data_IF_567415683214
#
_entry.id   IF_567415683214
#
_cell.length_a   1.000
_cell.length_b   1.000
_cell.length_c   1.000
_cell.angle_alpha   90.00
_cell.angle_beta   90.00
_cell.angle_gamma   90.00
#
_symmetry.space_group_name_H-M   'P 1'
#
loop_
_entity.id
_entity.type
_entity.pdbx_description
1 polymer ?
#
# COMPACT_ATOMS: atom_id res chain seq x y z
N UNK A 1 -9.51 -10.98 -2.89
CA UNK A 1 -8.56 -9.76 -2.28
C UNK A 1 -7.81 -9.04 -3.07
N UNK A 2 -7.13 -7.94 -3.72
CA UNK A 2 -6.03 -7.33 -3.98
C UNK A 2 -5.13 -8.09 -4.36
N UNK A 3 -4.51 -8.56 -3.21
CA UNK A 3 -3.28 -9.05 -3.01
C UNK A 3 -3.07 -10.49 -4.01
N UNK A 4 -4.85 -11.22 -4.20
CA UNK A 4 -4.88 -12.20 -5.05
C UNK A 4 -4.36 -12.06 -6.48
N UNK A 5 -5.19 -10.69 -6.81
CA UNK A 5 -5.30 -10.15 -8.53
C UNK A 5 -4.31 -9.91 -8.76
N UNK A 6 -3.12 -9.02 -7.87
CA UNK A 6 -2.00 -8.47 -7.98
C UNK A 6 -0.67 -9.56 -8.11
N UNK A 7 -0.84 -10.72 -7.42
CA UNK A 7 -0.30 -12.63 -7.91
C UNK A 7 -0.64 -12.87 -9.04
N UNK A 8 -1.79 -13.02 -9.74
CA UNK A 8 -2.10 -13.42 -11.14
C UNK A 8 -1.69 -12.45 -12.14
N UNK A 9 -1.47 -11.36 -11.71
CA UNK A 9 -1.31 -10.26 -12.82
C UNK A 9 0.39 -10.52 -12.56
N UNK A 10 1.17 -10.45 -11.65
CA UNK A 10 2.29 -10.55 -11.47
C UNK A 10 2.94 -11.69 -12.41
N UNK A 11 2.29 -12.91 -12.15
CA UNK A 11 3.19 -14.07 -12.91
C UNK A 11 3.60 -13.94 -14.47
N UNK A 12 2.72 -13.06 -15.08
CA UNK A 12 2.85 -12.63 -16.73
C UNK A 12 3.90 -11.52 -16.84
N UNK A 13 4.66 -11.01 -15.44
CA UNK A 13 5.45 -10.03 -15.88
C UNK A 13 6.54 -10.31 -16.08
N UNK A 14 7.57 -9.56 -16.64
CA UNK A 14 9.23 -10.08 -17.15
C UNK A 14 9.94 -9.96 -15.79
N UNK A 15 9.29 -9.27 -14.73
CA UNK A 15 10.17 -9.38 -13.28
C UNK A 15 9.39 -10.55 -12.36
N UNK A 16 8.58 -11.72 -12.68
CA UNK A 16 7.95 -12.67 -11.67
C UNK A 16 9.21 -12.85 -11.00
N UNK A 17 10.10 -13.15 -11.46
CA UNK A 17 11.22 -13.96 -10.95
C UNK A 17 12.16 -13.19 -9.85
N UNK A 18 13.02 -13.96 -9.61
CA UNK A 18 14.00 -12.68 -8.32
C UNK A 18 15.18 -12.43 -9.67
N UNK A 19 15.33 -12.96 -11.12
CA UNK A 19 16.33 -12.40 -11.60
C UNK A 19 15.74 -11.07 -12.61
N UNK A 20 14.14 -11.37 -12.98
CA UNK A 20 13.47 -10.52 -13.21
C UNK A 20 13.58 -8.99 -12.82
N UNK A 21 13.24 -9.39 -11.34
CA UNK A 21 13.38 -8.45 -10.36
C UNK A 21 14.69 -7.17 -10.12
N UNK A 22 15.52 -8.27 -10.41
CA UNK A 22 16.87 -7.52 -10.21
C UNK A 22 17.54 -6.95 -11.55
N UNK A 23 17.00 -7.36 -12.56
CA UNK A 23 17.09 -6.74 -14.02
C UNK A 23 16.63 -5.72 -13.88
N UNK A 24 15.53 -5.52 -13.09
CA UNK A 24 14.47 -4.52 -13.43
C UNK A 24 15.06 -3.16 -12.19
N UNK A 25 15.54 -3.66 -11.50
CA UNK A 25 16.28 -2.83 -10.07
C UNK A 25 15.12 -2.71 -9.25
N UNK A 26 13.98 -3.38 -9.09
CA UNK A 26 12.71 -3.16 -8.62
C UNK A 26 13.02 -3.34 -7.44
N UNK A 27 12.30 -1.72 -6.63
CA UNK A 27 12.40 -1.42 -5.67
C UNK A 27 10.75 -2.56 -4.40
N UNK A 28 11.60 -2.70 -3.40
CA UNK A 28 10.35 -3.87 -2.55
C UNK A 28 9.09 -3.26 -2.59
N UNK A 29 8.42 -4.33 -3.13
CA UNK A 29 7.11 -4.24 -2.99
C UNK A 29 5.93 -4.23 -1.85
N UNK A 30 7.04 -4.89 -1.05
CA UNK A 30 6.41 -5.19 0.90
C UNK A 30 5.14 -4.30 1.31
N UNK A 31 5.93 -2.51 1.64
CA UNK A 31 5.00 -2.01 1.89
C UNK A 31 4.06 -1.53 1.08
N UNK A 32 4.10 -1.46 -0.33
CA UNK A 32 2.74 -1.44 -1.61
C UNK A 32 1.88 -2.27 -1.02
N UNK A 33 1.97 -4.18 -0.93
CA UNK A 33 1.35 -5.03 -0.73
C UNK A 33 0.46 -4.81 0.14
N UNK A 34 0.90 -4.77 1.35
CA UNK A 34 0.45 -4.83 2.92
C UNK A 34 -0.33 -3.21 3.29
N UNK A 35 0.31 -2.03 2.12
CA UNK A 35 -0.53 -1.26 2.93
C UNK A 35 -1.58 -0.85 1.88
N UNK A 36 -1.79 -1.75 0.68
CA UNK A 36 -3.24 -2.00 -0.34
C UNK A 36 -4.13 -3.16 0.48
N UNK A 37 -3.38 -3.91 0.77
CA UNK A 37 -3.96 -4.91 1.60
C UNK A 37 -5.08 -4.47 2.85
N UNK A 38 -4.05 -3.29 3.89
CA UNK A 38 -4.71 -2.99 4.88
C UNK A 38 -5.33 -1.68 4.55
N UNK A 39 -5.31 -0.87 3.61
CA UNK A 39 -6.48 -0.05 3.13
C UNK A 39 -7.50 -0.73 2.70
N UNK A 40 -8.02 -1.42 1.40
CA UNK A 40 -8.67 -2.23 1.01
C UNK A 40 -9.42 -2.99 2.00
N UNK A 41 -8.75 -3.67 3.36
CA UNK A 41 -9.82 -3.39 4.08
C UNK A 41 -10.94 -2.79 5.25
N UNK A 42 -10.40 -1.55 4.91
CA UNK A 42 -11.21 -0.65 5.48
C UNK A 42 -12.13 -0.02 4.55
N UNK A 43 -11.88 -0.08 3.00
CA UNK A 43 -12.57 1.14 1.76
C UNK A 43 -13.75 1.04 2.18
N UNK A 44 -14.60 0.29 2.36
CA UNK A 44 -16.33 0.57 2.40
C UNK A 44 -17.06 0.32 3.74
N UNK A 45 -16.19 0.65 4.89
CA UNK A 45 -16.77 0.75 6.22
C UNK A 45 -17.10 2.05 6.31
N UNK A 46 -18.71 1.85 7.00
CA UNK A 46 -19.36 3.54 7.37
C UNK A 46 -18.51 4.39 8.18
N UNK A 47 -17.26 3.73 8.84
CA UNK A 47 -16.37 4.47 9.77
C UNK A 47 -15.25 4.28 9.24
N UNK A 48 -14.47 4.17 8.44
CA UNK A 48 -12.99 3.70 8.09
C UNK A 48 -12.05 4.53 8.85
N UNK A 49 -11.80 4.02 9.72
CA UNK A 49 -10.88 4.11 10.99
C UNK A 49 -9.62 3.42 10.46
N UNK A 50 -8.50 3.71 10.20
CA UNK A 50 -7.49 3.02 9.97
C UNK A 50 -7.38 1.72 10.91
N UNK A 51 -7.72 2.72 12.35
CA UNK A 51 -7.26 2.39 13.69
C UNK A 51 -8.71 2.02 14.58
N UNK A 52 -9.23 0.58 14.99
CA UNK A 52 -10.15 1.19 15.98
C UNK A 52 -9.38 1.53 17.69
N UNK A 53 -9.50 2.06 17.66
CA UNK A 53 -9.38 2.65 19.75
C UNK A 53 -8.62 1.65 20.20
N UNK A 54 -8.91 0.63 20.34
CA UNK A 54 -8.21 -1.12 20.70
C UNK A 54 -7.18 -1.76 20.00
N UNK A 55 -7.39 -1.25 18.63
CA UNK A 55 -6.27 -1.32 17.96
C UNK A 55 -5.11 -0.36 18.11
N UNK A 56 -5.26 0.39 18.03
CA UNK A 56 -4.08 1.60 18.39
C UNK A 56 -3.31 1.48 19.36
N UNK A 57 -4.24 1.08 20.90
CA UNK A 57 -2.94 0.25 21.96
C UNK A 57 -2.69 -0.93 21.34
N UNK A 58 -2.88 -2.18 21.01
CA UNK A 58 -2.50 -3.31 20.36
C UNK A 58 -1.05 -2.72 20.17
N UNK A 59 -1.46 -2.28 18.47
CA UNK A 59 -0.15 -1.65 17.80
C UNK A 59 0.94 -0.82 18.45
N UNK A 60 0.46 0.14 19.07
CA UNK A 60 1.89 0.90 20.18
C UNK A 60 2.34 -0.35 20.90
N UNK A 61 1.52 -1.34 21.72
CA UNK A 61 2.26 -2.34 22.39
C UNK A 61 3.19 -2.89 21.85
N UNK A 62 2.35 -3.78 20.56
CA UNK A 62 2.91 -5.02 19.80
C UNK A 62 4.15 -4.45 19.09
N UNK A 63 4.11 -2.99 18.26
CA UNK A 63 5.50 -2.72 18.22
C UNK A 63 6.73 -2.66 19.01
N UNK A 64 6.06 -2.00 20.12
CA UNK A 64 7.42 -2.34 21.02
C UNK A 64 7.47 -3.86 21.98
N UNK A 65 6.97 -4.64 21.34
CA UNK A 65 6.97 -5.97 21.52
C UNK A 65 8.41 -6.99 21.56
N UNK A 66 8.88 -7.19 22.87
CA UNK A 66 10.27 -7.85 22.55
C UNK A 66 11.45 -6.81 22.54
N UNK A 67 11.21 -5.88 23.05
CA UNK A 67 12.34 -4.53 22.71
C UNK A 67 12.31 -4.56 24.04
N UNK A 68 13.59 -4.57 24.44
CA UNK A 68 14.40 -4.43 26.52
C UNK A 68 14.26 -3.38 26.76
N UNK A 69 14.85 -2.16 25.49
CA UNK A 69 14.94 -0.52 26.21
C UNK A 69 14.06 -0.08 25.15
N UNK A 70 13.07 0.78 25.68
CA UNK A 70 12.34 1.45 24.66
C UNK A 70 12.82 2.86 25.11
N UNK A 71 13.82 3.16 25.33
CA UNK A 71 14.53 4.68 24.92
C UNK A 71 15.11 4.57 23.62
N UNK A 72 15.31 3.46 23.27
CA UNK A 72 16.36 3.10 21.94
C UNK A 72 15.40 3.34 20.53
N UNK A 73 15.65 3.45 19.43
CA UNK A 73 15.02 2.96 18.21
C UNK A 73 14.69 1.49 17.92
N UNK A 74 13.85 1.22 17.42
CA UNK A 74 13.18 -0.29 17.33
C UNK A 74 11.83 -0.40 17.24
N UNK A 75 11.26 -1.59 16.88
CA UNK A 75 10.18 -2.17 16.61
C UNK A 75 9.66 -3.11 16.03
N UNK A 76 8.54 -4.13 16.45
CA UNK A 76 8.41 -5.16 15.54
C UNK A 76 7.95 -5.49 14.19
N UNK A 77 9.16 -5.14 13.54
CA UNK A 77 8.75 -5.02 11.73
C UNK A 77 7.90 -5.43 11.09
N UNK A 78 7.03 -6.01 11.26
CA UNK A 78 6.24 -6.60 10.52
C UNK A 78 4.32 -5.69 10.50
N UNK A 79 4.34 -5.00 11.94
CA UNK A 79 2.89 -4.51 12.46
C UNK A 79 3.47 -3.17 11.30
N UNK A 80 4.76 -2.35 11.56
CA UNK A 80 5.11 -1.32 11.14
C UNK A 80 4.77 -0.88 9.72
N UNK A 81 5.10 -1.95 8.41
CA UNK A 81 5.13 -2.01 7.23
C UNK A 81 3.70 -1.98 6.95
N UNK A 82 2.79 -2.02 7.76
CA UNK A 82 1.01 -2.29 7.46
C UNK A 82 0.65 -0.47 7.27
N UNK A 83 0.82 -0.12 8.60
CA UNK A 83 1.11 1.32 8.80
C UNK A 83 1.94 1.94 7.60
N UNK A 84 3.27 1.99 7.94
CA UNK A 84 4.20 2.71 7.26
C UNK A 84 3.31 2.39 5.26
N UNK A 85 2.88 1.43 4.83
CA UNK A 85 2.57 0.87 3.54
C UNK A 85 1.10 1.88 3.30
N UNK A 86 -0.27 1.66 4.61
CA UNK A 86 -1.01 2.62 4.27
C UNK A 86 -0.70 4.32 4.05
N UNK A 87 0.02 4.22 4.87
CA UNK A 87 0.35 6.36 4.89
C UNK A 87 0.80 6.37 3.77
N UNK A 88 1.67 5.98 3.02
CA UNK A 88 2.36 6.21 1.87
C UNK A 88 1.57 6.08 0.56
N UNK A 89 0.64 5.00 0.50
CA UNK A 89 -0.34 5.05 -0.60
C UNK A 89 -1.40 6.56 -0.39
N UNK A 90 -1.58 6.30 0.65
CA UNK A 90 -2.83 7.72 0.52
C UNK A 90 -1.90 9.34 0.57
N UNK A 91 -0.70 9.55 1.35
CA UNK A 91 0.34 10.48 0.77
C UNK A 91 0.56 10.65 -0.95
N UNK A 92 0.13 9.74 -1.53
CA UNK A 92 0.72 9.35 -3.26
C UNK A 92 -0.45 9.14 -3.86
N UNK A 93 -1.36 9.08 -2.84
CA UNK A 93 -2.84 8.64 -3.98
C UNK A 93 -3.79 9.18 -5.18
N UNK A 94 -2.75 10.34 -5.58
CA UNK A 94 -3.10 11.57 -6.54
C UNK A 94 -2.11 11.12 -7.53
N UNK A 95 -0.94 10.75 -7.30
CA UNK A 95 -0.22 10.75 -7.83
C UNK A 95 -0.18 8.71 -8.17
N UNK A 96 -0.35 7.77 -7.80
CA UNK A 96 -0.66 6.78 -8.03
C UNK A 96 -1.46 6.21 -9.52
N UNK A 97 -1.01 5.58 -10.06
CA UNK A 97 -2.08 5.43 -11.50
C UNK A 97 -2.40 3.97 -10.86
N UNK A 98 -3.63 3.79 -9.72
CA UNK A 98 -3.70 2.63 -9.11
C UNK A 98 -4.09 1.77 -10.27
N UNK A 99 -4.93 1.65 -11.18
CA UNK A 99 -5.28 0.54 -12.37
C UNK A 99 -4.08 0.07 -12.75
N UNK A 100 -3.09 1.05 -13.16
CA UNK A 100 -1.52 0.35 -13.64
C UNK A 100 -1.03 -0.52 -12.63
N UNK A 101 -0.78 0.54 -11.59
CA UNK A 101 -0.51 -0.44 -10.59
C UNK A 101 -1.12 -1.79 -10.14
N UNK A 102 -2.07 -1.88 -10.05
CA UNK A 102 -3.19 -3.28 -9.94
C UNK A 102 -2.75 -4.06 -10.96
N UNK A 103 -2.37 -3.42 -12.72
CA UNK A 103 -1.88 -4.87 -13.57
C UNK A 103 -0.24 -5.08 -13.96
N UNK A 104 0.83 -4.48 -13.24
CA UNK A 104 2.05 -4.70 -13.21
C UNK A 104 1.92 -5.65 -12.30
N UNK A 105 0.73 -6.07 -11.21
CA UNK A 105 1.50 -6.93 -10.20
C UNK A 105 2.03 -6.38 -8.99
N UNK A 106 2.97 -7.67 -8.62
CA UNK A 106 3.67 -7.39 -7.26
C UNK A 106 5.25 -6.02 -7.27
N UNK A 107 4.57 -4.74 -7.16
CA UNK A 107 5.70 -4.05 -7.73
C UNK A 107 5.17 -2.90 -6.52
N UNK A 108 6.65 -1.97 -6.48
CA UNK A 108 6.26 -0.43 -5.16
C UNK A 108 5.42 0.11 -6.50
N UNK A 109 5.01 1.01 -5.84
CA UNK A 109 3.90 2.59 -6.39
C UNK A 109 4.56 3.23 -6.67
N UNK A 110 5.88 3.37 -6.97
CA UNK A 110 7.05 4.09 -7.16
C UNK A 110 7.78 3.62 -8.83
N UNK A 111 7.22 2.24 -8.56
CA UNK A 111 7.80 1.51 -9.81
C UNK A 111 7.39 2.20 -11.02
N UNK A 112 5.97 2.47 -10.68
CA UNK A 112 4.95 1.81 -11.84
C UNK A 112 4.61 2.68 -13.17
N UNK A 113 5.70 3.94 -12.96
CA UNK A 113 5.96 4.97 -14.03
C UNK A 113 6.84 5.03 -14.90
N UNK A 114 7.82 3.92 -14.45
CA UNK A 114 9.22 3.52 -15.06
C UNK A 114 8.69 1.94 -16.09
N UNK A 115 7.61 1.25 -14.75
CA UNK A 115 7.79 -0.25 -15.33
C UNK A 115 6.66 0.22 -16.63
N UNK A 116 5.56 0.96 -16.60
CA UNK A 116 4.31 1.11 -17.52
C UNK A 116 4.93 0.47 -19.31
N UNK A 117 6.16 0.57 -19.72
CA UNK A 117 6.82 0.02 -20.87
C UNK A 117 7.26 -0.82 -21.05
N UNK A 118 7.50 -1.55 -20.21
CA UNK A 118 8.04 -3.24 -20.03
C UNK A 118 7.13 -4.00 -19.72
N UNK A 119 5.64 -3.78 -18.86
CA UNK A 119 4.80 -4.22 -18.27
C UNK A 119 3.88 -4.80 -19.38
N UNK A 120 3.48 -6.34 -18.92
CA UNK A 120 2.52 -6.83 -19.85
C UNK A 120 0.97 -6.49 -19.12
N UNK A 121 0.35 -6.09 -20.35
CA UNK A 121 -1.05 -5.40 -19.91
C UNK A 121 -2.04 -6.10 -20.50
N UNK A 122 -1.91 -6.85 -21.52
CA UNK A 122 -3.07 -7.64 -22.38
C UNK A 122 -3.31 -8.37 -20.69
N UNK A 123 -5.30 -8.37 -20.94
CA UNK A 123 -5.75 -8.95 -19.74
C UNK A 123 -5.24 -9.16 -18.48
N UNK A 124 -4.61 -7.93 -18.22
CA UNK A 124 -4.17 -7.65 -16.81
C UNK A 124 -5.75 -7.41 -15.96
N UNK A 125 -6.06 -7.98 -15.03
CA UNK A 125 -7.35 -8.34 -14.18
C UNK A 125 -7.27 -6.99 -13.47
N UNK A 126 -8.33 -5.98 -13.05
CA UNK A 126 -8.37 -5.32 -12.20
C UNK A 126 -9.82 -5.63 -11.23
N UNK A 127 -9.47 -5.10 -9.82
CA UNK A 127 -10.25 -5.58 -8.63
C UNK A 127 -11.68 -4.52 -8.95
N UNK A 128 -12.81 -5.31 -9.10
CA UNK A 128 -14.23 -4.58 -9.61
C UNK A 128 -14.15 -3.19 -8.89
N UNK A 129 -14.03 -2.74 -7.37
CA UNK A 129 -14.21 -1.81 -7.04
C UNK A 129 -13.68 -0.76 -7.41
N UNK A 130 -12.12 -1.32 -8.11
CA UNK A 130 -11.45 0.04 -8.96
C UNK A 130 -11.53 0.31 -10.02
N UNK A 131 -12.81 -0.70 -10.81
CA UNK A 131 -13.39 -0.19 -11.81
C UNK A 131 -13.76 1.26 -12.08
N UNK A 132 -14.64 1.63 -10.84
CA UNK A 132 -15.02 3.02 -11.00
C UNK A 132 -13.64 3.87 -10.14
N UNK A 133 -12.94 4.75 -10.93
CA UNK A 133 -11.72 5.06 -10.31
C UNK A 133 -12.26 6.27 -9.96
N UNK A 134 -13.00 7.14 -10.16
CA UNK A 134 -13.97 8.04 -9.61
C UNK A 134 -14.45 8.10 -8.29
N UNK A 135 -15.42 7.06 -7.44
CA UNK A 135 -15.58 5.92 -6.56
C UNK A 135 -14.90 5.76 -5.52
N UNK A 136 -13.57 5.20 -6.31
CA UNK A 136 -12.49 4.58 -5.48
C UNK A 136 -11.82 5.72 -4.87
N UNK A 137 -11.63 6.78 -5.55
CA UNK A 137 -10.60 7.77 -5.21
C UNK A 137 -11.50 8.13 -4.10
N UNK A 138 -13.07 8.65 -4.04
CA UNK A 138 -13.85 9.15 -3.14
C UNK A 138 -13.81 8.30 -1.59
N UNK A 139 -13.74 7.06 -1.79
CA UNK A 139 -13.40 6.04 -0.61
C UNK A 139 -11.66 6.79 -0.39
N UNK A 140 -11.18 6.82 -0.79
CA UNK A 140 -9.72 6.85 -0.10
C UNK A 140 -9.59 8.78 0.59
N UNK A 141 -10.37 9.46 -0.36
CA UNK A 141 -10.62 10.57 0.60
C UNK A 141 -11.62 10.89 1.77
N UNK A 142 -12.44 10.00 1.58
CA UNK A 142 -13.27 9.68 2.86
C UNK A 142 -12.61 8.83 3.96
N UNK A 143 -11.26 7.96 3.21
CA UNK A 143 -10.16 7.50 5.03
C UNK A 143 -9.61 8.57 5.53
N UNK A 144 -9.02 9.84 4.19
CA UNK A 144 -8.14 9.84 4.80
C UNK A 144 -9.12 11.48 6.14
N UNK A 145 -10.10 12.03 5.28
CA UNK A 145 -11.04 12.78 6.35
C UNK A 145 -11.03 12.02 7.35
N UNK A 146 -11.81 10.86 7.30
CA UNK A 146 -12.35 10.32 8.75
C UNK A 146 -11.07 10.03 9.23
N UNK A 147 -9.98 10.11 9.16
CA UNK A 147 -8.89 9.68 10.07
C UNK A 147 -8.06 10.87 10.51
N UNK A 148 -8.79 12.36 10.28
CA UNK A 148 -8.09 13.45 10.72
C UNK A 148 -6.59 13.69 9.69
N UNK A 149 -6.57 13.24 8.66
CA UNK A 149 -5.31 13.19 8.18
C UNK A 149 -5.45 14.45 7.05
N UNK A 150 -3.96 14.91 6.86
CA UNK A 150 -4.23 16.23 5.42
C UNK A 150 -2.65 15.73 5.10
N UNK A 151 -2.98 16.44 3.86
CA UNK A 151 -1.05 16.59 3.31
C UNK A 151 -0.17 16.81 4.12
N UNK A 152 -0.22 18.09 4.65
CA UNK A 152 0.76 18.64 5.55
C UNK A 152 1.21 17.15 6.78
N UNK A 153 0.36 16.94 7.40
CA UNK A 153 0.51 15.55 8.02
C UNK A 153 1.52 14.49 7.72
N UNK A 154 0.89 13.79 5.87
CA UNK A 154 1.46 13.19 5.43
C UNK A 154 2.68 13.24 4.89
N UNK A 155 3.27 14.31 4.96
CA UNK A 155 4.65 14.93 4.29
C UNK A 155 5.26 14.50 5.48
N UNK A 156 4.90 15.50 6.89
CA UNK A 156 5.89 15.03 7.99
C UNK A 156 6.02 13.81 8.53
N UNK A 157 5.33 12.76 8.34
CA UNK A 157 4.90 11.51 8.73
C UNK A 157 6.33 11.00 7.89
N UNK A 158 5.64 10.86 6.49
CA UNK A 158 6.87 10.25 5.90
C UNK A 158 7.65 11.10 4.93
N UNK A 159 9.17 11.78 4.97
CA UNK A 159 9.70 12.68 4.36
C UNK A 159 10.20 11.80 3.13
N UNK A 160 10.62 12.31 1.86
CA UNK A 160 11.28 11.63 1.32
C UNK A 160 12.28 11.02 1.20
#
# INVERSE_FOLDING_TARGET
GTHYIRGVNNTRQPWHSSEGRKQYSLKPANPTEEGLASLHSVLFRKQPFLWRAALRWEYCVRAKRGQTDTSQPGCFSKDQVYLDGILRILRHRQTIDFPLLAALGKVSYEDVNRLKKFGVLEKARIPHFMQDLERYMKQLDHIVTTNGLNEEELEQLLPD
#
